data_IF_465077643098
#
_entry.id   IF_465077643098
#
_cell.length_a   1.000
_cell.length_b   1.000
_cell.length_c   1.000
_cell.angle_alpha   90.00
_cell.angle_beta   90.00
_cell.angle_gamma   90.00
#
_symmetry.space_group_name_H-M   'P 1'
#
loop_
_entity.id
_entity.type
_entity.pdbx_description
1 polymer ?
#
# COMPACT_ATOMS: atom_id res chain seq x y z
N UNK A 1 -14.55 11.60 12.70
CA UNK A 1 -13.25 11.22 12.32
C UNK A 1 -12.69 9.78 12.55
N UNK A 2 -12.88 8.74 12.25
CA UNK A 2 -12.02 7.32 12.68
C UNK A 2 -12.09 6.91 11.18
N UNK A 3 -11.25 7.15 9.96
CA UNK A 3 -11.12 6.10 8.89
C UNK A 3 -9.57 6.13 8.95
N UNK A 4 -8.93 5.65 10.18
CA UNK A 4 -7.06 5.32 9.80
C UNK A 4 -6.80 3.61 10.83
N UNK A 5 -7.45 2.35 10.26
CA UNK A 5 -7.72 1.24 10.86
C UNK A 5 -7.84 0.66 9.43
N UNK A 6 -6.71 0.30 8.38
CA UNK A 6 -6.34 -0.52 7.62
C UNK A 6 -5.26 -1.15 7.64
N UNK A 7 -4.19 -0.94 8.65
CA UNK A 7 -2.76 -1.74 8.47
C UNK A 7 -2.69 -2.64 10.14
N UNK A 8 -3.03 -1.57 11.13
CA UNK A 8 -3.04 -2.46 12.28
C UNK A 8 -3.59 -3.34 12.96
N UNK A 9 -5.11 -3.34 12.55
CA UNK A 9 -5.75 -4.63 12.76
C UNK A 9 -5.26 -5.96 12.16
N UNK A 10 -5.01 -5.51 10.96
CA UNK A 10 -4.29 -6.80 10.13
C UNK A 10 -3.22 -7.70 10.47
N UNK A 11 -2.28 -6.82 11.47
CA UNK A 11 -0.95 -7.88 12.01
C UNK A 11 -1.78 -8.42 12.86
N UNK A 12 -2.39 -8.33 14.15
CA UNK A 12 -3.08 -9.28 14.59
C UNK A 12 -3.55 -10.17 14.43
N UNK A 13 -4.07 -10.65 13.29
CA UNK A 13 -4.73 -11.85 12.44
C UNK A 13 -3.97 -12.31 11.35
N UNK A 14 -2.54 -12.56 11.52
CA UNK A 14 -1.72 -12.78 10.20
C UNK A 14 -2.82 -14.44 9.81
N UNK A 15 -2.55 -15.10 10.61
CA UNK A 15 -2.69 -16.66 10.43
C UNK A 15 -3.97 -17.09 10.26
N UNK A 16 -4.95 -16.05 9.73
CA UNK A 16 -6.49 -16.07 9.89
C UNK A 16 -7.06 -15.52 8.08
N UNK A 17 -6.03 -14.97 7.79
CA UNK A 17 -5.87 -14.01 6.21
C UNK A 17 -5.90 -15.26 5.21
N UNK A 18 -6.57 -14.95 4.45
CA UNK A 18 -6.91 -15.90 3.30
C UNK A 18 -6.10 -14.58 1.77
N UNK A 19 -5.59 -15.27 0.65
CA UNK A 19 -5.78 -14.20 -0.70
C UNK A 19 -6.96 -13.51 -0.82
N UNK A 20 -8.32 -14.30 -1.11
CA UNK A 20 -9.31 -13.10 -1.02
C UNK A 20 -10.23 -12.33 -0.24
N UNK A 21 -9.56 -12.23 1.18
CA UNK A 21 -9.80 -11.29 2.32
C UNK A 21 -8.76 -9.95 1.67
N UNK A 22 -7.36 -10.24 1.07
CA UNK A 22 -6.69 -8.99 0.30
C UNK A 22 -7.50 -8.50 -1.13
N UNK A 23 -7.56 -9.46 -2.13
CA UNK A 23 -7.61 -9.51 -3.30
C UNK A 23 -8.99 -9.32 -3.98
N UNK A 24 -10.39 -9.86 -3.37
CA UNK A 24 -11.40 -10.24 -3.79
C UNK A 24 -12.68 -9.65 -2.88
N UNK A 25 -11.94 -9.10 -1.45
CA UNK A 25 -12.86 -8.46 -0.64
C UNK A 25 -13.36 -6.95 -1.27
N UNK A 26 -14.40 -6.55 -1.02
CA UNK A 26 -15.32 -5.35 -1.93
C UNK A 26 -14.35 -4.09 -1.39
N UNK A 27 -14.03 -3.36 -2.27
CA UNK A 27 -13.60 -1.97 -2.27
C UNK A 27 -14.02 -1.13 -1.59
N UNK A 28 -13.58 -0.11 -1.02
CA UNK A 28 -13.85 0.98 -0.10
C UNK A 28 -14.36 2.36 -1.33
N UNK A 29 -15.49 2.83 -0.66
CA UNK A 29 -15.88 4.21 -1.36
C UNK A 29 -14.99 5.14 -1.76
N UNK A 30 -14.41 5.10 -3.46
CA UNK A 30 -13.72 5.88 -3.75
C UNK A 30 -12.34 5.15 -3.90
N UNK A 31 -12.25 3.76 -3.94
CA UNK A 31 -11.02 2.88 -3.67
C UNK A 31 -11.10 2.03 -5.22
N UNK A 32 -9.94 1.81 -5.17
CA UNK A 32 -9.73 1.12 -6.72
C UNK A 32 -8.69 0.21 -6.35
N UNK A 33 -8.92 -1.05 -5.80
CA UNK A 33 -7.98 -2.26 -5.74
C UNK A 33 -7.70 -3.03 -6.69
N UNK A 34 -6.54 -3.61 -7.06
CA UNK A 34 -6.31 -4.34 -7.72
C UNK A 34 -4.89 -5.63 -7.19
N UNK A 35 -4.85 -6.41 -6.84
CA UNK A 35 -3.60 -7.85 -7.35
C UNK A 35 -3.09 -8.29 -8.19
N UNK A 36 -1.69 -8.34 -8.12
CA UNK A 36 -0.83 -8.76 -9.50
C UNK A 36 0.13 -9.76 -8.41
N UNK A 37 0.69 -10.86 -9.49
CA UNK A 37 1.53 -11.71 -8.76
C UNK A 37 2.91 -11.55 -8.74
N UNK A 38 3.76 -10.17 -9.62
CA UNK A 38 4.41 -10.09 -9.96
C UNK A 38 4.82 -8.36 -9.50
N UNK A 39 6.06 -8.36 -9.62
CA UNK A 39 7.01 -6.47 -9.41
C UNK A 39 6.91 -6.13 -10.66
N UNK A 40 6.66 -6.74 -11.97
CA UNK A 40 6.83 -6.45 -13.03
C UNK A 40 5.19 -5.71 -13.20
N UNK A 41 4.15 -6.93 -12.82
CA UNK A 41 2.98 -6.69 -13.92
C UNK A 41 2.45 -5.83 -12.16
N UNK A 42 2.92 -5.44 -11.47
CA UNK A 42 3.19 -4.26 -10.13
C UNK A 42 2.63 -2.58 -11.05
N UNK A 43 4.79 -3.04 -11.72
CA UNK A 43 4.80 -1.41 -12.32
C UNK A 43 3.91 -1.53 -13.44
N UNK A 44 3.74 -2.43 -14.17
CA UNK A 44 3.01 -2.60 -15.79
C UNK A 44 1.11 -1.71 -15.42
N UNK A 45 1.05 -2.37 -14.03
CA UNK A 45 -0.52 -2.07 -13.50
C UNK A 45 -0.82 -0.31 -13.39
N UNK A 46 0.23 0.19 -12.36
CA UNK A 46 0.67 1.82 -12.09
C UNK A 46 0.91 2.11 -13.47
N UNK A 47 1.48 2.14 -14.08
CA UNK A 47 1.82 2.28 -15.38
C UNK A 47 0.15 3.01 -16.54
N UNK A 48 -0.17 1.53 -16.70
CA UNK A 48 -1.51 1.55 -17.27
C UNK A 48 -2.70 2.55 -16.48
N UNK A 49 -2.56 2.46 -15.06
CA UNK A 49 -3.69 3.15 -14.35
C UNK A 49 -3.47 4.35 -14.36
N UNK A 50 -2.31 5.30 -14.38
CA UNK A 50 -1.73 6.67 -14.23
C UNK A 50 -1.61 6.94 -15.56
N UNK A 51 -2.00 6.18 -16.92
CA UNK A 51 -1.62 6.44 -18.39
C UNK A 51 -0.53 7.16 -18.45
N UNK A 52 1.15 6.67 -17.48
CA UNK A 52 2.00 6.94 -17.76
C UNK A 52 3.32 6.06 -17.36
N UNK A 53 4.67 6.66 -17.98
CA UNK A 53 5.40 5.49 -17.45
C UNK A 53 6.57 6.70 -16.57
N UNK A 54 6.34 7.56 -16.48
CA UNK A 54 6.45 9.04 -15.85
C UNK A 54 6.12 8.49 -13.94
N UNK A 55 6.75 7.13 -13.56
CA UNK A 55 6.59 7.05 -12.03
C UNK A 55 7.65 7.13 -11.63
N UNK A 56 7.21 6.98 -10.04
CA UNK A 56 8.44 7.44 -8.95
C UNK A 56 7.88 6.03 -8.05
N UNK A 57 9.01 4.97 -7.92
CA UNK A 57 8.39 3.89 -6.96
C UNK A 57 9.18 4.68 -6.05
N UNK A 58 8.66 4.43 -4.81
CA UNK A 58 9.05 4.78 -3.30
C UNK A 58 8.66 3.23 -2.35
N UNK A 59 9.39 2.87 -1.50
CA UNK A 59 9.76 1.61 -0.23
C UNK A 59 9.27 2.67 0.82
N UNK A 60 9.03 1.95 1.68
CA UNK A 60 8.97 2.05 3.06
C UNK A 60 8.86 0.49 3.56
N UNK A 61 10.07 0.66 4.95
CA UNK A 61 10.02 -0.47 5.69
C UNK A 61 10.11 -0.14 7.39
N UNK A 62 9.65 -0.57 7.77
CA UNK A 62 9.27 -0.04 9.18
C UNK A 62 10.10 -1.57 10.44
N UNK A 63 10.70 -1.13 11.11
CA UNK A 63 11.31 -2.16 12.29
C UNK A 63 9.99 -2.84 13.10
N UNK A 64 9.81 -3.57 13.45
CA UNK A 64 8.74 -4.68 14.09
C UNK A 64 8.77 -4.84 15.62
N UNK A 65 9.89 -3.59 16.14
CA UNK A 65 9.61 -3.76 17.56
C UNK A 65 9.94 -2.16 17.83
N UNK A 66 9.58 -1.31 17.62
CA UNK A 66 9.74 0.32 17.73
C UNK A 66 8.63 0.68 17.44
N UNK A 67 7.84 1.14 18.89
CA UNK A 67 6.75 1.30 19.14
C UNK A 67 6.46 2.95 19.30
N UNK A 68 8.15 3.51 19.21
CA UNK A 68 7.87 4.91 19.45
C UNK A 68 9.16 5.52 18.55
N UNK A 69 8.40 6.55 17.61
CA UNK A 69 9.45 7.14 16.97
C UNK A 69 9.59 8.80 16.70
N UNK A 70 10.41 9.62 16.81
CA UNK A 70 10.25 10.50 16.43
C UNK A 70 10.26 11.11 14.79
N UNK A 71 9.12 12.04 14.45
CA UNK A 71 9.14 12.46 13.34
C UNK A 71 10.31 13.49 12.99
N UNK A 72 11.28 13.10 12.31
CA UNK A 72 12.05 14.32 11.49
C UNK A 72 11.96 15.11 10.52
N UNK A 73 11.35 14.32 9.20
CA UNK A 73 11.39 14.97 8.24
C UNK A 73 9.46 14.94 7.53
N UNK A 74 8.81 15.23 7.25
CA UNK A 74 7.78 15.30 6.44
C UNK A 74 7.56 15.79 4.92
N UNK A 75 7.99 15.06 3.80
CA UNK A 75 8.11 15.55 2.75
C UNK A 75 6.98 15.04 1.23
N UNK A 76 6.59 16.23 0.74
CA UNK A 76 5.53 15.63 0.01
C UNK A 76 5.84 15.37 -1.84
N UNK A 77 5.52 13.72 -1.95
CA UNK A 77 6.12 13.34 -2.82
C UNK A 77 4.96 13.11 -4.16
N UNK A 78 3.92 13.01 -3.99
CA UNK A 78 3.08 12.96 -5.07
C UNK A 78 1.28 13.66 -4.67
N UNK A 79 0.96 14.14 -5.68
CA UNK A 79 -0.46 14.52 -5.96
C UNK A 79 -1.17 13.43 -5.98
N UNK A 80 -0.75 12.25 -6.10
CA UNK A 80 -1.68 10.98 -6.41
C UNK A 80 -0.43 9.48 -6.06
N UNK A 81 -0.90 8.28 -5.53
CA UNK A 81 -0.46 7.28 -5.31
C UNK A 81 -1.03 6.36 -5.83
N UNK A 82 -0.56 5.46 -6.29
CA UNK A 82 -1.44 3.73 -6.20
C UNK A 82 -0.18 3.41 -4.79
N UNK A 83 -1.21 2.76 -3.64
CA UNK A 83 0.02 2.00 -2.53
C UNK A 83 -0.43 1.05 -2.98
N UNK A 84 1.11 0.08 -2.49
CA UNK A 84 1.04 -1.98 -3.14
C UNK A 84 1.76 -2.25 -1.70
N UNK A 85 0.92 -2.66 -1.37
CA UNK A 85 1.59 -4.22 -0.18
C UNK A 85 1.76 -5.38 -0.78
N UNK A 86 3.18 -6.14 -0.55
CA UNK A 86 3.25 -7.36 -0.68
C UNK A 86 3.31 -8.18 0.30
N UNK A 87 2.75 -9.13 -0.02
CA UNK A 87 1.92 -10.50 0.74
C UNK A 87 2.32 -11.73 0.48
N UNK A 88 3.11 -12.41 1.55
CA UNK A 88 3.89 -13.32 1.55
C UNK A 88 2.97 -14.52 1.85
N UNK A 89 2.43 -14.73 1.09
CA UNK A 89 1.28 -16.38 0.77
C UNK A 89 2.12 -17.56 0.52
N UNK A 90 1.77 -18.48 -0.24
CA UNK A 90 2.51 -19.70 -1.16
C UNK A 90 3.21 -19.44 -2.16
N UNK A 91 2.25 -18.05 -2.98
CA UNK A 91 2.75 -17.39 -3.56
C UNK A 91 2.73 -15.88 -3.21
N UNK A 92 3.97 -15.12 -3.85
CA UNK A 92 4.24 -13.78 -3.65
C UNK A 92 3.01 -12.97 -4.25
N UNK A 93 1.81 -12.09 -3.99
CA UNK A 93 0.68 -11.38 -4.70
C UNK A 93 1.11 -9.68 -4.09
N UNK A 94 1.46 -8.70 -4.64
CA UNK A 94 1.12 -7.30 -4.46
C UNK A 94 -0.24 -7.05 -4.46
N UNK A 95 -1.07 -6.61 -3.46
CA UNK A 95 -2.02 -6.13 -3.43
C UNK A 95 -1.96 -4.80 -3.64
N UNK A 96 -2.31 -3.49 -4.66
CA UNK A 96 -2.42 -3.00 -5.22
C UNK A 96 -3.39 -1.82 -4.79
N UNK A 97 -3.71 -0.66 -4.45
CA UNK A 97 -5.06 0.24 -4.44
C UNK A 97 -4.49 1.61 -4.35
N UNK A 98 -5.48 2.65 -4.50
CA UNK A 98 -5.52 4.21 -5.21
C UNK A 98 -6.92 3.99 -4.15
N UNK A 99 -6.46 5.38 -3.07
CA UNK A 99 -7.83 5.77 -3.10
C UNK A 99 -8.04 7.60 -3.28
N UNK A 100 -8.77 7.76 -4.16
CA UNK A 100 -9.02 9.12 -4.53
C UNK A 100 -8.91 10.24 -3.88
N UNK A 101 -8.21 11.24 -4.29
CA UNK A 101 -8.02 12.51 -3.99
C UNK A 101 -6.75 12.51 -2.95
N UNK A 102 -5.96 11.45 -2.83
CA UNK A 102 -4.80 11.23 -2.02
C UNK A 102 -3.39 11.99 -2.29
N UNK A 103 -2.90 12.81 -1.51
CA UNK A 103 -1.94 12.74 -1.86
C UNK A 103 -0.71 12.33 -0.48
N UNK A 104 0.38 11.87 -1.29
CA UNK A 104 1.78 11.25 -0.82
C UNK A 104 3.02 11.75 -0.36
N UNK A 105 3.05 11.66 0.64
CA UNK A 105 4.25 11.92 1.53
C UNK A 105 5.15 10.93 2.08
N UNK A 106 6.75 11.18 2.29
CA UNK A 106 7.42 9.94 2.70
C UNK A 106 7.95 11.10 4.40
N UNK A 107 8.16 10.25 5.08
CA UNK A 107 8.31 10.62 6.46
C UNK A 107 9.62 10.21 6.91
N UNK A 108 10.73 10.51 7.30
CA UNK A 108 11.66 10.24 8.24
C UNK A 108 11.61 10.10 9.54
N UNK A 109 11.79 8.92 10.02
CA UNK A 109 11.35 8.62 11.13
C UNK A 109 12.68 7.71 12.05
N UNK A 110 12.70 8.77 13.14
CA UNK A 110 14.15 8.35 14.19
C UNK A 110 13.58 7.67 15.50
#
# INVERSE_FOLDING_TARGET
LRQGVTDSIWLENKERQSLDDFCNSPTAKGEHKHCVSSLESMIDHVISHFRTSKIKAISSTFDKNEDQYVVEEVKKVGDNAVMCHRLNFEKVVFNCHQVRETTAYMVSLA
#
